data_IF_085090488734
#
_entry.id   IF_085090488734
#
_cell.length_a   1.000
_cell.length_b   1.000
_cell.length_c   1.000
_cell.angle_alpha   90.00
_cell.angle_beta   90.00
_cell.angle_gamma   90.00
#
_symmetry.space_group_name_H-M   'P 1'
#
loop_
_entity.id
_entity.type
_entity.pdbx_description
1 polymer ?
#
# COMPACT_ATOMS: atom_id res chain seq x y z
N UNK A 1 2.89 2.01 -5.31
CA UNK A 1 1.91 3.07 -4.85
C UNK A 1 0.97 3.14 -3.74
N UNK A 2 1.23 1.81 -2.95
CA UNK A 2 0.54 2.21 -1.88
C UNK A 2 1.06 3.08 -0.58
N UNK A 3 2.46 2.41 -0.40
CA UNK A 3 3.34 3.12 0.20
C UNK A 3 3.59 4.74 0.17
N UNK A 4 3.54 4.88 -1.11
CA UNK A 4 3.60 6.57 -1.49
C UNK A 4 2.13 7.32 -0.80
N UNK A 5 1.04 6.70 -1.08
CA UNK A 5 0.08 7.38 -0.98
C UNK A 5 -0.24 7.43 0.56
N UNK A 6 0.25 6.48 1.31
CA UNK A 6 0.46 6.06 2.85
C UNK A 6 1.25 7.23 3.79
N UNK A 7 2.02 7.19 3.04
CA UNK A 7 3.59 7.91 3.29
C UNK A 7 3.06 9.42 3.44
N UNK A 8 2.86 9.80 2.07
CA UNK A 8 2.05 10.90 1.36
C UNK A 8 1.33 11.58 2.59
N UNK A 9 0.21 10.69 2.72
CA UNK A 9 -0.87 10.73 3.83
C UNK A 9 -0.41 11.53 5.26
N UNK A 10 0.56 10.69 5.71
CA UNK A 10 1.82 11.16 6.79
C UNK A 10 2.21 11.93 6.86
N UNK A 11 2.89 12.74 5.96
CA UNK A 11 3.36 13.64 6.18
C UNK A 11 2.67 14.88 5.71
N UNK A 12 1.42 14.77 5.13
CA UNK A 12 0.48 15.79 5.03
C UNK A 12 -0.15 16.35 6.60
N UNK A 13 -0.14 15.21 7.37
CA UNK A 13 -0.69 15.58 8.67
C UNK A 13 0.57 15.85 9.97
N UNK A 14 1.74 16.10 9.31
CA UNK A 14 2.94 16.62 9.78
C UNK A 14 3.45 15.50 10.71
N UNK A 15 3.73 14.00 10.40
CA UNK A 15 4.66 13.34 10.70
C UNK A 15 6.09 13.14 10.51
N UNK A 16 6.84 12.89 11.03
CA UNK A 16 8.18 12.91 11.13
C UNK A 16 8.70 11.68 10.13
N UNK A 17 9.84 11.54 9.51
CA UNK A 17 10.17 10.53 8.49
C UNK A 17 10.50 8.76 8.90
N UNK A 18 10.11 9.09 10.65
CA UNK A 18 9.74 7.28 11.24
C UNK A 18 8.46 7.08 11.04
N UNK A 19 7.53 8.30 11.44
CA UNK A 19 6.04 8.48 11.13
C UNK A 19 5.76 7.94 9.09
N UNK A 20 5.96 8.97 9.09
CA UNK A 20 5.39 8.53 7.50
C UNK A 20 6.21 7.59 6.98
N UNK A 21 7.40 7.03 7.38
CA UNK A 21 8.32 5.31 6.66
C UNK A 21 7.33 4.07 7.29
N UNK A 22 6.34 4.20 8.64
CA UNK A 22 5.95 3.29 8.97
C UNK A 22 4.64 3.04 9.03
N UNK A 23 3.80 4.44 8.50
CA UNK A 23 2.50 4.56 7.67
C UNK A 23 2.49 3.92 6.03
N UNK A 24 3.37 4.18 5.31
CA UNK A 24 3.77 4.09 4.37
C UNK A 24 3.75 2.55 4.34
N UNK A 25 4.67 1.62 4.75
CA UNK A 25 4.54 0.10 5.28
C UNK A 25 3.38 -0.19 5.95
N UNK A 26 2.56 0.10 6.84
CA UNK A 26 1.13 -0.30 6.74
C UNK A 26 0.28 -0.45 5.90
N UNK A 27 0.53 0.62 5.41
CA UNK A 27 -0.12 0.93 4.13
C UNK A 27 -0.34 -0.05 2.94
N UNK A 28 1.26 -0.15 2.24
CA UNK A 28 1.35 -1.31 1.94
C UNK A 28 1.40 -2.49 1.88
N UNK A 29 1.45 -3.09 3.16
CA UNK A 29 1.67 -4.49 3.61
C UNK A 29 0.56 -5.15 4.34
N UNK A 30 -0.41 -4.55 4.70
CA UNK A 30 -1.56 -4.39 5.89
C UNK A 30 -2.36 -5.56 5.33
N UNK A 31 -2.95 -5.53 4.26
CA UNK A 31 -4.32 -5.99 3.54
C UNK A 31 -3.46 -7.34 3.07
N UNK A 32 -1.90 -7.44 2.58
CA UNK A 32 -1.32 -8.69 2.67
C UNK A 32 -1.02 -9.40 3.52
N UNK A 33 -0.25 -8.65 5.12
CA UNK A 33 -0.78 -9.50 6.52
C UNK A 33 -1.75 -9.52 6.68
N UNK A 34 -3.12 -9.20 7.05
CA UNK A 34 -4.07 -9.54 7.75
C UNK A 34 -4.65 -10.69 7.10
N UNK A 35 -4.79 -10.30 5.47
CA UNK A 35 -5.00 -11.78 4.43
C UNK A 35 -4.73 -13.70 4.82
N UNK A 36 -2.86 -13.06 5.14
CA UNK A 36 -2.21 -14.06 5.61
C UNK A 36 -2.28 -14.76 6.86
N UNK A 37 -2.52 -13.77 7.91
CA UNK A 37 -2.86 -14.28 9.29
C UNK A 37 -4.39 -14.91 9.65
N UNK A 38 -5.13 -14.18 8.25
CA UNK A 38 -6.63 -15.47 8.42
C UNK A 38 -6.52 -16.54 8.04
N UNK A 39 -5.99 -16.23 6.64
CA UNK A 39 -5.87 -17.90 6.47
C UNK A 39 -4.89 -18.78 7.16
N UNK A 40 -4.10 -18.54 7.92
CA UNK A 40 -3.39 -18.80 8.82
C UNK A 40 -1.58 -19.22 8.35
N UNK A 41 -1.12 -18.49 7.10
CA UNK A 41 -0.04 -18.53 6.43
C UNK A 41 0.97 -17.60 7.48
N UNK A 42 1.89 -18.41 7.78
CA UNK A 42 2.87 -17.90 8.84
C UNK A 42 4.36 -18.35 8.25
N UNK A 43 5.49 -18.29 8.39
CA UNK A 43 5.34 -16.44 7.80
C UNK A 43 4.59 -15.83 6.66
N UNK A 44 4.28 -14.53 7.03
CA UNK A 44 3.69 -14.06 6.43
C UNK A 44 4.41 -13.23 5.64
N UNK A 45 3.88 -12.75 3.86
CA UNK A 45 4.53 -12.83 2.91
C UNK A 45 5.99 -11.75 2.73
N UNK A 46 5.91 -10.55 3.37
CA UNK A 46 7.12 -9.68 3.63
C UNK A 46 8.35 -10.45 4.54
N UNK A 47 7.75 -11.22 5.11
CA UNK A 47 9.23 -11.98 5.74
C UNK A 47 10.06 -13.16 4.71
N UNK A 48 9.41 -13.39 3.98
CA UNK A 48 9.34 -14.23 2.93
C UNK A 48 10.58 -14.05 1.76
N UNK A 49 9.81 -12.64 1.39
CA UNK A 49 9.97 -11.78 0.16
C UNK A 49 10.41 -10.80 0.67
N UNK A 50 11.80 -10.40 1.31
CA UNK A 50 12.21 -9.25 1.89
C UNK A 50 11.88 -8.13 1.05
N UNK A 51 12.00 -7.78 -0.81
CA UNK A 51 12.13 -7.43 -1.37
C UNK A 51 10.62 -6.22 -1.27
N UNK A 52 9.61 -6.50 -0.97
CA UNK A 52 8.29 -5.64 -0.58
C UNK A 52 8.59 -4.96 0.55
N UNK A 53 8.94 -5.72 1.30
CA UNK A 53 9.71 -4.50 2.74
C UNK A 53 10.61 -3.78 2.14
N UNK A 54 11.73 -4.01 1.41
CA UNK A 54 12.48 -3.18 1.10
C UNK A 54 11.97 -1.82 0.28
N UNK A 55 11.04 -2.52 -0.72
CA UNK A 55 10.06 -1.19 -1.94
C UNK A 55 9.27 -0.71 -0.92
N UNK A 56 8.52 -0.88 -0.22
CA UNK A 56 7.96 0.02 0.68
C UNK A 56 8.57 1.02 1.59
N UNK A 57 9.53 1.04 2.44
CA UNK A 57 10.15 1.37 3.09
C UNK A 57 11.10 2.63 2.03
N UNK A 58 11.49 2.10 1.22
CA UNK A 58 12.65 2.48 0.15
C UNK A 58 11.43 3.79 -0.97
N UNK A 59 9.75 3.10 -0.83
CA UNK A 59 9.17 4.36 -1.63
C UNK A 59 8.84 5.40 -0.29
N UNK A 60 8.43 4.57 0.77
CA UNK A 60 8.07 6.06 1.54
C UNK A 60 8.84 6.67 2.61
N UNK A 61 10.25 6.04 2.18
CA UNK A 61 11.29 7.01 2.23
C UNK A 61 11.40 8.19 1.41
N UNK A 62 11.13 7.73 -0.14
CA UNK A 62 11.52 8.95 -1.21
C UNK A 62 10.57 10.17 -1.39
N UNK A 63 9.20 9.50 -0.63
CA UNK A 63 7.94 10.37 -0.71
C UNK A 63 7.86 11.17 0.57
N UNK A 64 8.94 10.72 1.66
CA UNK A 64 9.47 11.80 2.58
C UNK A 64 10.33 13.30 2.43
N UNK A 65 11.19 12.67 1.09
CA UNK A 65 12.41 13.15 0.76
C UNK A 65 12.06 14.50 0.31
N UNK A 66 11.25 13.93 -1.30
CA UNK A 66 10.42 14.65 -2.05
C UNK A 66 8.95 15.56 -1.46
N UNK A 67 9.20 15.00 -0.53
CA UNK A 67 7.80 16.09 0.05
C UNK A 67 8.39 17.34 0.31
N UNK A 68 8.00 18.66 -0.11
CA UNK A 68 8.38 19.78 0.43
C UNK A 68 7.24 19.97 2.09
N UNK A 69 8.07 20.33 2.66
CA UNK A 69 7.80 20.26 4.33
C UNK A 69 6.87 21.31 4.66
N UNK A 70 5.58 20.74 4.24
CA UNK A 70 4.13 21.59 4.76
C UNK A 70 4.51 23.12 4.65
N UNK A 71 4.18 23.31 3.47
CA UNK A 71 2.45 24.26 3.17
C UNK A 71 2.40 24.21 1.59
N UNK A 72 3.05 23.20 0.94
CA UNK A 72 2.75 23.02 -0.71
C UNK A 72 3.01 22.09 -1.18
N UNK A 73 2.56 20.59 -0.48
CA UNK A 73 2.78 19.34 -0.87
C UNK A 73 1.84 19.37 -2.52
N UNK A 74 0.82 20.44 -3.09
CA UNK A 74 0.23 20.86 -4.08
C UNK A 74 -0.25 22.07 -4.11
N UNK A 75 0.63 22.64 -4.93
CA UNK A 75 -0.45 23.97 -5.36
C UNK A 75 -1.62 24.06 -5.99
N UNK A 76 -2.90 23.78 -5.47
CA UNK A 76 -3.77 23.34 -6.44
C UNK A 76 -3.75 23.81 -7.86
N UNK A 77 -3.47 23.39 -9.18
CA UNK A 77 -3.63 23.94 -10.66
C UNK A 77 -1.97 23.94 -10.87
N UNK A 78 -0.77 23.14 -10.27
CA UNK A 78 0.21 23.44 -11.01
C UNK A 78 0.06 22.03 -11.83
N UNK A 79 0.21 21.74 -13.13
CA UNK A 79 0.82 20.90 -14.24
C UNK A 79 1.48 19.45 -13.75
N UNK A 80 2.95 19.78 -13.04
CA UNK A 80 3.17 18.88 -12.94
C UNK A 80 2.84 18.06 -11.61
N UNK A 81 2.00 18.83 -10.49
CA UNK A 81 1.24 18.26 -9.64
C UNK A 81 0.16 17.07 -10.17
N UNK A 82 -0.75 17.38 -11.31
CA UNK A 82 -1.86 17.13 -12.06
C UNK A 82 -1.17 15.53 -12.22
N UNK A 83 0.07 15.39 -12.80
CA UNK A 83 0.71 14.60 -13.44
C UNK A 83 0.69 13.61 -12.50
N UNK A 84 1.54 13.87 -11.59
CA UNK A 84 1.83 13.12 -9.91
C UNK A 84 0.02 12.24 -9.40
N UNK A 85 -0.87 12.95 -9.41
CA UNK A 85 -1.96 12.53 -8.92
C UNK A 85 -2.53 11.37 -9.99
N UNK A 86 -2.71 11.61 -11.43
CA UNK A 86 -2.96 10.58 -12.39
C UNK A 86 -2.16 9.19 -12.39
N UNK A 87 -0.77 9.66 -12.08
CA UNK A 87 0.00 8.16 -11.97
C UNK A 87 -0.73 7.49 -10.77
N UNK A 88 -0.60 8.05 -9.45
CA UNK A 88 -0.52 7.69 -8.40
C UNK A 88 -2.29 7.01 -8.50
N UNK A 89 -3.20 7.86 -8.94
CA UNK A 89 -4.95 7.07 -8.99
C UNK A 89 -4.70 5.82 -10.20
N UNK A 90 -4.26 5.95 -11.02
CA UNK A 90 -3.89 4.53 -11.87
C UNK A 90 -3.50 3.76 -11.62
N UNK A 91 -1.97 3.79 -10.95
CA UNK A 91 -1.00 3.00 -10.26
C UNK A 91 -1.80 2.39 -9.20
N UNK A 92 -2.84 2.63 -8.38
CA UNK A 92 -3.77 2.80 -6.95
C UNK A 92 -4.71 1.50 -7.48
N UNK A 93 -5.75 1.94 -8.85
CA UNK A 93 -6.49 1.32 -9.37
C UNK A 93 -6.07 -0.20 -10.01
N UNK A 94 -4.55 0.11 -10.71
CA UNK A 94 -4.26 -1.05 -11.33
C UNK A 94 -3.88 -2.06 -9.94
N UNK A 95 -3.40 -1.70 -8.93
CA UNK A 95 -2.46 -1.97 -7.56
C UNK A 95 -3.86 -2.92 -6.84
N UNK A 96 -4.89 -1.93 -6.55
CA UNK A 96 -6.20 -2.58 -6.19
C UNK A 96 -6.58 -3.78 -6.48
N UNK A 97 -6.85 -3.69 -8.01
CA UNK A 97 -7.01 -5.27 -9.16
C UNK A 97 -6.18 -6.01 -8.66
N UNK A 98 -4.66 -5.95 -8.87
CA UNK A 98 -3.77 -7.05 -8.42
C UNK A 98 -4.11 -7.38 -7.34
N UNK A 99 -3.88 -6.67 -6.30
CA UNK A 99 -4.08 -6.84 -4.74
C UNK A 99 -5.52 -8.14 -4.87
N UNK A 100 -6.85 -7.84 -5.51
CA UNK A 100 -7.77 -8.50 -5.61
C UNK A 100 -7.76 -9.87 -5.54
N UNK A 101 -7.23 -9.88 -7.03
CA UNK A 101 -6.56 -11.65 -7.35
C UNK A 101 -6.02 -12.39 -6.31
N UNK A 102 -4.45 -11.85 -6.54
CA UNK A 102 -3.60 -12.10 -5.23
C UNK A 102 -4.28 -12.82 -4.07
N UNK A 103 -4.95 -11.87 -3.56
CA UNK A 103 -6.16 -12.12 -2.35
C UNK A 103 -6.88 -13.21 -2.36
N UNK A 104 -8.18 -13.40 -3.45
CA UNK A 104 -8.75 -14.09 -3.77
C UNK A 104 -7.69 -15.52 -4.06
N UNK A 105 -6.80 -15.61 -4.60
CA UNK A 105 -6.14 -16.64 -5.21
C UNK A 105 -5.62 -17.77 -3.99
N UNK A 106 -5.00 -16.46 -2.96
CA UNK A 106 -4.41 -17.46 -1.78
C UNK A 106 -5.61 -18.01 -1.15
N UNK A 107 -6.62 -17.82 -0.97
CA UNK A 107 -8.49 -18.19 -0.42
C UNK A 107 -8.78 -19.43 -1.36
N UNK A 108 -8.36 -19.53 -2.79
CA UNK A 108 -8.62 -20.52 -3.62
C UNK A 108 -7.73 -21.70 -3.51
N UNK A 109 -6.37 -21.81 -3.41
CA UNK A 109 -5.25 -22.10 -3.45
C UNK A 109 -5.47 -22.97 -1.89
N UNK A 110 -6.19 -22.58 -1.25
CA UNK A 110 -6.65 -23.49 -0.06
C UNK A 110 -7.94 -24.17 0.52
N UNK A 111 -8.73 -24.55 -1.67
CA UNK A 111 -9.70 -25.29 -1.19
C UNK A 111 -11.05 -23.98 -0.56
N UNK A 112 -10.59 -23.01 0.20
CA UNK A 112 -11.69 -21.91 0.68
C UNK A 112 -12.86 -22.13 -0.43
N UNK A 113 -13.93 -21.29 0.17
CA UNK A 113 -15.29 -21.60 -0.96
C UNK A 113 -15.12 -20.34 -1.39
N UNK A 114 -16.29 -19.63 -2.51
CA UNK A 114 -16.21 -18.24 -3.52
C UNK A 114 -16.21 -17.10 -2.30
N UNK A 115 -16.94 -17.31 -0.77
CA UNK A 115 -16.97 -16.13 -0.44
C UNK A 115 -15.60 -15.58 0.48
N UNK A 116 -15.05 -16.80 1.35
CA UNK A 116 -13.59 -16.61 1.84
C UNK A 116 -13.05 -15.56 0.88
N UNK A 117 -13.05 -16.18 -0.55
CA UNK A 117 -11.85 -15.56 -1.60
C UNK A 117 -12.25 -14.36 -1.67
N UNK A 118 -13.50 -13.59 -2.04
CA UNK A 118 -14.08 -12.63 -2.00
C UNK A 118 -13.19 -11.72 -1.05
N UNK A 119 -14.11 -12.13 0.14
CA UNK A 119 -13.53 -11.43 1.44
C UNK A 119 -11.82 -11.21 1.09
N UNK A 120 -10.80 -12.23 0.88
CA UNK A 120 -9.86 -12.57 1.28
C UNK A 120 -8.71 -11.22 0.03
N UNK A 121 -9.62 -11.11 -1.30
CA UNK A 121 -9.42 -10.60 -2.40
C UNK A 121 -9.69 -9.19 -1.76
N UNK A 122 -10.66 -8.35 -1.36
CA UNK A 122 -11.32 -7.23 -1.28
C UNK A 122 -10.51 -6.74 0.50
N UNK A 123 -10.18 -7.56 0.90
CA UNK A 123 -9.18 -7.39 2.53
C UNK A 123 -7.77 -6.86 2.20
N UNK A 124 -7.37 -7.51 0.79
CA UNK A 124 -5.77 -7.37 0.41
C UNK A 124 -6.14 -5.94 -0.30
N UNK A 125 -6.90 -5.83 -0.88
CA UNK A 125 -6.68 -4.56 -1.78
C UNK A 125 -7.14 -3.50 -0.67
N UNK A 126 -8.11 -2.86 0.34
CA UNK A 126 -8.55 -2.21 0.53
C UNK A 126 -8.39 -1.62 2.33
N UNK A 127 -7.72 -2.65 2.56
CA UNK A 127 -7.28 -2.72 4.25
C UNK A 127 -6.55 -1.65 4.84
N UNK A 128 -5.39 -1.82 3.65
CA UNK A 128 -4.10 -0.60 3.62
C UNK A 128 -4.88 0.54 3.75
#
# INVERSE_FOLDING_TARGET
VFAISGAGTAVSVGMDFMGASVVGVIVAMGGGTMRDVMIGAQPVFWLVEIEYLVAAIGAAIITYILSPRVDSWWPPGSASARAVEIILDVGDVIGLGAFAIVGANAGLRRGFGILPCSVFGLMTGTFG
#
